data_IF_950529651890
#
_entry.id   IF_950529651890
#
_cell.length_a   1.000
_cell.length_b   1.000
_cell.length_c   1.000
_cell.angle_alpha   90.00
_cell.angle_beta   90.00
_cell.angle_gamma   90.00
#
_symmetry.space_group_name_H-M   'P 1'
#
loop_
_entity.id
_entity.type
_entity.pdbx_description
1 polymer ?
#
# COMPACT_ATOMS: atom_id res chain seq x y z
N UNK A 1 -0.36 14.26 -6.50
CA UNK A 1 0.52 13.58 -6.13
C UNK A 1 1.20 14.40 -5.19
N UNK A 2 1.50 15.72 -4.84
CA UNK A 2 1.88 16.38 -3.84
C UNK A 2 1.00 16.13 -2.72
N UNK A 3 -0.01 16.47 -2.97
CA UNK A 3 -1.46 15.91 -1.47
C UNK A 3 -1.13 14.64 -0.76
N UNK A 4 -0.47 13.67 -1.89
CA UNK A 4 -0.26 12.00 -1.50
C UNK A 4 0.78 11.76 -0.77
N UNK A 5 1.99 13.13 -0.85
CA UNK A 5 2.83 13.10 -0.47
C UNK A 5 4.44 12.89 -1.03
N UNK A 6 4.03 13.36 -2.40
CA UNK A 6 5.15 12.91 -3.41
C UNK A 6 5.95 14.22 -3.46
N UNK A 7 7.22 13.92 -2.79
CA UNK A 7 8.13 15.33 -2.98
C UNK A 7 9.15 15.39 -3.70
N UNK A 8 9.30 14.21 -4.60
CA UNK A 8 10.24 14.13 -5.60
C UNK A 8 9.72 13.86 -6.92
N UNK A 9 9.89 14.60 -7.69
CA UNK A 9 8.92 14.42 -9.09
C UNK A 9 10.10 13.95 -10.72
N UNK A 10 10.34 12.51 -11.08
CA UNK A 10 10.69 12.32 -11.91
C UNK A 10 10.04 12.68 -13.03
N UNK A 11 10.23 13.37 -13.76
CA UNK A 11 9.58 13.01 -15.31
C UNK A 11 9.65 12.26 -16.24
N UNK A 12 9.25 11.47 -16.94
CA UNK A 12 9.72 10.43 -17.88
C UNK A 12 8.41 10.79 -18.59
N UNK A 13 8.80 11.06 -20.41
CA UNK A 13 10.47 10.87 -20.69
C UNK A 13 10.36 11.83 -21.54
N UNK A 14 12.00 12.01 -22.11
CA UNK A 14 12.57 13.33 -22.71
C UNK A 14 13.25 12.37 -24.23
N UNK A 15 12.57 12.13 -24.79
CA UNK A 15 13.20 12.02 -25.86
C UNK A 15 14.08 12.92 -26.86
N UNK A 16 15.72 12.33 -27.26
CA UNK A 16 16.33 12.92 -28.06
C UNK A 16 15.31 13.39 -29.56
N UNK A 17 14.45 12.33 -30.12
CA UNK A 17 14.15 12.55 -31.02
C UNK A 17 12.74 11.17 -31.28
N UNK A 18 11.77 11.96 -31.91
CA UNK A 18 10.15 11.22 -32.18
C UNK A 18 10.15 10.72 -33.75
N UNK A 19 11.78 10.39 -34.13
CA UNK A 19 11.60 10.08 -35.79
C UNK A 19 10.81 8.32 -35.86
N UNK A 20 10.08 8.06 -36.99
CA UNK A 20 9.83 6.78 -36.92
C UNK A 20 9.03 6.07 -35.71
N UNK A 21 9.46 5.09 -35.01
CA UNK A 21 9.13 4.33 -34.26
C UNK A 21 8.84 4.77 -32.89
N UNK A 22 9.70 5.97 -32.48
CA UNK A 22 9.36 6.54 -30.97
C UNK A 22 8.79 7.43 -31.29
N UNK A 23 7.71 7.72 -32.18
CA UNK A 23 6.75 8.88 -31.90
C UNK A 23 5.25 7.67 -30.97
N UNK A 24 5.83 6.56 -30.98
CA UNK A 24 4.37 5.74 -30.74
C UNK A 24 5.05 5.03 -29.29
N UNK A 25 6.62 5.72 -28.90
CA UNK A 25 6.56 5.02 -27.43
C UNK A 25 5.54 5.43 -26.49
N UNK A 26 5.70 4.79 -24.89
CA UNK A 26 5.19 5.31 -23.86
C UNK A 26 6.21 5.47 -23.19
N UNK A 27 5.81 6.56 -22.06
CA UNK A 27 4.65 7.73 -22.39
C UNK A 27 5.52 8.83 -23.35
N UNK A 28 4.82 9.44 -23.69
CA UNK A 28 4.56 10.73 -25.07
C UNK A 28 6.13 11.31 -24.35
N UNK A 29 6.61 11.59 -25.37
CA UNK A 29 8.07 13.17 -25.60
C UNK A 29 7.52 14.27 -24.37
N UNK A 30 8.41 14.68 -23.56
CA UNK A 30 8.10 16.16 -22.89
C UNK A 30 8.99 16.92 -23.34
N UNK A 31 10.10 16.65 -24.06
CA UNK A 31 10.75 17.53 -24.67
C UNK A 31 10.59 18.25 -25.77
N UNK A 32 11.81 18.91 -26.64
CA UNK A 32 10.98 20.16 -27.50
C UNK A 32 10.31 19.77 -28.43
N UNK A 33 9.71 18.61 -28.73
CA UNK A 33 8.41 18.01 -29.60
C UNK A 33 7.90 18.37 -29.05
N UNK A 34 7.50 18.27 -27.93
CA UNK A 34 5.96 18.45 -27.41
C UNK A 34 5.72 20.35 -27.35
N UNK A 35 4.43 20.69 -28.04
CA UNK A 35 4.14 21.97 -27.83
C UNK A 35 3.75 23.05 -26.95
N UNK A 36 3.91 22.21 -25.98
CA UNK A 36 3.85 22.50 -24.48
C UNK A 36 5.25 23.34 -24.06
N UNK A 37 6.78 22.46 -24.13
CA UNK A 37 7.87 22.72 -23.83
C UNK A 37 8.23 23.95 -23.75
N UNK A 38 7.96 24.97 -24.03
CA UNK A 38 7.69 26.71 -23.91
C UNK A 38 7.20 26.95 -22.69
N UNK A 39 6.31 26.28 -22.14
CA UNK A 39 5.65 26.17 -20.62
C UNK A 39 6.54 25.29 -19.50
N UNK A 40 7.33 24.95 -19.61
CA UNK A 40 7.77 23.89 -19.06
C UNK A 40 7.92 24.25 -17.53
N UNK A 41 9.11 25.37 -17.76
CA UNK A 41 9.56 26.31 -17.01
C UNK A 41 8.37 27.02 -15.77
N UNK A 42 7.19 27.13 -16.04
CA UNK A 42 6.08 27.39 -15.19
C UNK A 42 5.95 26.53 -14.41
N UNK A 43 5.64 24.87 -14.97
CA UNK A 43 5.42 23.69 -14.40
C UNK A 43 6.24 23.46 -13.30
N UNK A 44 7.83 23.41 -13.74
CA UNK A 44 8.80 23.01 -12.78
C UNK A 44 8.77 24.39 -11.70
N UNK A 45 8.59 25.82 -11.68
CA UNK A 45 8.56 26.40 -10.52
C UNK A 45 7.70 26.23 -9.62
N UNK A 46 6.45 26.00 -10.49
CA UNK A 46 5.10 25.23 -9.28
C UNK A 46 5.43 24.18 -8.62
N UNK A 47 6.08 22.96 -9.31
CA UNK A 47 6.43 21.65 -8.81
C UNK A 47 7.56 22.12 -7.71
N UNK A 48 8.66 23.23 -8.18
CA UNK A 48 9.92 23.24 -7.08
C UNK A 48 8.98 24.24 -5.88
N UNK A 49 7.91 24.77 -6.14
CA UNK A 49 7.54 25.12 -4.89
C UNK A 49 6.85 24.55 -3.93
N UNK A 50 5.91 23.67 -4.39
CA UNK A 50 5.20 22.58 -3.73
C UNK A 50 6.42 21.97 -2.67
N UNK A 51 7.29 21.42 -3.56
CA UNK A 51 9.11 20.48 -3.02
C UNK A 51 9.22 20.91 -1.63
N UNK A 52 9.14 22.55 -1.82
CA UNK A 52 10.15 22.85 -0.80
C UNK A 52 8.92 22.91 0.45
N UNK A 53 7.35 22.79 0.06
CA UNK A 53 6.66 22.45 1.24
C UNK A 53 6.53 21.47 2.02
N UNK A 54 6.72 20.47 1.56
CA UNK A 54 6.75 18.57 1.96
C UNK A 54 7.93 18.05 1.63
N UNK A 55 9.28 18.71 1.50
CA UNK A 55 10.67 18.36 1.51
C UNK A 55 11.42 18.80 2.89
N UNK A 56 11.95 17.43 3.73
CA UNK A 56 12.59 17.68 4.95
C UNK A 56 11.19 17.90 6.04
N UNK A 57 9.90 17.53 5.99
CA UNK A 57 8.96 17.15 6.50
C UNK A 57 8.67 15.93 6.82
N UNK A 58 8.37 15.54 7.94
CA UNK A 58 7.05 14.25 8.25
C UNK A 58 6.00 14.38 7.97
N UNK A 59 5.21 13.48 7.60
CA UNK A 59 3.46 13.26 7.45
C UNK A 59 3.26 12.77 9.35
N UNK A 60 2.35 13.25 9.56
CA UNK A 60 1.69 13.38 10.91
C UNK A 60 0.37 12.00 10.58
N UNK A 61 0.73 10.89 10.29
CA UNK A 61 -0.01 9.97 9.95
C UNK A 61 -0.06 9.09 10.55
N UNK A 62 -1.42 8.77 11.51
CA UNK A 62 -1.91 7.75 12.83
C UNK A 62 -2.56 6.64 12.44
N UNK A 63 -2.99 6.69 10.78
CA UNK A 63 -3.75 4.92 10.39
C UNK A 63 -2.94 4.36 9.43
N UNK A 64 -2.48 3.24 9.97
CA UNK A 64 -2.17 2.26 9.08
C UNK A 64 -2.88 1.11 8.39
N UNK A 65 -2.85 0.83 6.93
CA UNK A 65 -3.79 -0.48 6.40
C UNK A 65 -2.83 -1.72 6.38
N UNK A 66 -3.12 -2.61 7.01
CA UNK A 66 -2.25 -3.60 6.82
C UNK A 66 -2.52 -4.26 5.17
N UNK A 67 -1.44 -4.45 4.29
CA UNK A 67 -1.97 -5.15 3.17
C UNK A 67 -1.66 -6.24 3.52
N UNK A 68 -2.47 -6.88 2.99
CA UNK A 68 -3.11 -8.13 2.95
C UNK A 68 -2.48 -9.34 2.16
N UNK A 69 -0.89 -9.31 2.25
CA UNK A 69 -0.05 -9.78 0.86
C UNK A 69 -0.06 -11.56 1.56
N UNK A 70 -0.18 -12.16 2.32
CA UNK A 70 -0.27 -13.09 2.61
C UNK A 70 -1.32 -14.09 2.20
N UNK A 71 -2.31 -13.29 2.56
CA UNK A 71 -3.60 -13.48 1.93
C UNK A 71 -4.15 -13.44 0.37
N UNK A 72 -3.17 -12.59 -0.44
CA UNK A 72 -3.41 -12.82 -1.99
C UNK A 72 -2.53 -13.93 -2.03
N UNK A 73 -1.33 -13.83 -1.66
CA UNK A 73 -0.37 -14.86 -1.87
C UNK A 73 -1.00 -16.30 -1.82
N UNK A 74 -1.81 -16.52 -1.52
CA UNK A 74 -2.21 -18.22 -1.18
C UNK A 74 -3.46 -18.71 -1.89
N UNK A 75 -3.80 -17.22 -2.60
CA UNK A 75 -4.64 -17.36 -3.88
C UNK A 75 -4.12 -17.05 -5.46
N UNK A 76 -2.92 -16.39 -5.28
CA UNK A 76 -1.90 -16.59 -6.67
C UNK A 76 -1.56 -18.12 -7.30
N UNK A 77 -2.29 -17.71 -8.76
CA UNK A 77 -1.72 -19.21 -8.89
C UNK A 77 -0.19 -19.06 -9.68
N UNK A 78 0.41 -19.68 -10.67
CA UNK A 78 1.60 -20.01 -11.00
C UNK A 78 1.46 -18.30 -11.59
N UNK A 79 2.75 -17.56 -11.26
CA UNK A 79 3.02 -16.06 -11.95
C UNK A 79 3.35 -16.24 -13.49
N UNK A 80 3.92 -17.08 -13.87
CA UNK A 80 3.85 -17.42 -15.29
C UNK A 80 2.54 -17.91 -16.58
N UNK A 81 1.62 -17.78 -15.35
CA UNK A 81 0.47 -18.14 -16.52
C UNK A 81 -0.59 -16.93 -16.65
N UNK A 82 0.31 -15.97 -17.21
CA UNK A 82 -0.78 -14.53 -17.97
C UNK A 82 -0.30 -13.48 -16.70
N UNK A 83 -0.90 -12.27 -17.56
CA UNK A 83 -0.93 -11.36 -16.60
C UNK A 83 -2.42 -10.63 -16.92
N UNK A 84 -3.27 -10.35 -16.30
CA UNK A 84 -2.90 -10.09 -14.69
C UNK A 84 -2.49 -11.67 -14.17
N UNK A 85 -2.08 -12.01 -13.22
CA UNK A 85 -1.71 -12.85 -12.18
C UNK A 85 -2.77 -13.48 -11.21
N UNK A 86 -4.21 -14.75 -11.20
CA UNK A 86 -4.84 -14.62 -10.96
C UNK A 86 -5.00 -16.23 -10.48
N UNK A 87 -5.64 -16.79 -9.66
CA UNK A 87 -6.05 -17.78 -9.17
C UNK A 87 -5.88 -19.13 -10.05
N UNK A 88 -5.43 -19.98 -10.16
CA UNK A 88 -5.59 -21.14 -11.28
C UNK A 88 -7.10 -21.16 -11.18
N UNK A 89 -7.79 -21.78 -10.44
CA UNK A 89 -9.06 -21.92 -10.17
C UNK A 89 -10.38 -20.64 -10.75
N UNK A 90 -11.59 -20.37 -10.91
CA UNK A 90 -12.63 -19.79 -11.07
C UNK A 90 -12.86 -19.25 -9.51
N UNK A 91 -12.84 -20.18 -8.92
CA UNK A 91 -12.82 -19.85 -7.14
C UNK A 91 -11.74 -19.10 -6.42
N UNK A 92 -10.86 -19.32 -6.90
CA UNK A 92 -9.52 -18.99 -6.44
C UNK A 92 -9.60 -17.39 -6.77
N UNK A 93 -9.40 -17.36 -8.38
CA UNK A 93 -9.97 -16.03 -8.76
C UNK A 93 -10.88 -14.76 -8.49
N UNK A 94 -11.69 -14.85 -8.09
CA UNK A 94 -13.36 -14.84 -7.25
C UNK A 94 -12.86 -14.37 -6.05
N UNK A 95 -12.24 -14.91 -5.10
CA UNK A 95 -11.43 -14.64 -3.69
C UNK A 95 -10.32 -13.71 -3.92
N UNK A 96 -9.69 -13.93 -4.61
CA UNK A 96 -8.69 -12.67 -5.23
C UNK A 96 -8.45 -11.63 -5.38
N UNK A 97 -9.75 -11.60 -6.24
CA UNK A 97 -10.32 -10.54 -6.84
C UNK A 97 -11.32 -9.91 -5.63
N UNK A 98 -12.13 -10.16 -4.98
CA UNK A 98 -12.65 -9.65 -3.67
C UNK A 98 -12.19 -9.30 -3.04
N UNK A 99 -10.75 -9.98 -2.56
CA UNK A 99 -9.48 -9.22 -0.99
C UNK A 99 -9.03 -8.15 -1.83
N UNK A 100 -8.40 -7.88 -3.22
CA UNK A 100 -8.10 -6.39 -4.10
C UNK A 100 -9.42 -5.66 -3.57
N UNK A 101 -10.41 -6.19 -4.52
CA UNK A 101 -11.35 -5.25 -4.61
C UNK A 101 -11.82 -4.75 -2.76
N UNK A 102 -11.88 -5.13 -1.74
CA UNK A 102 -12.53 -4.53 -0.25
C UNK A 102 -10.83 -3.69 0.21
N UNK A 103 -9.58 -4.41 -0.13
CA UNK A 103 -8.53 -3.72 0.42
C UNK A 103 -8.62 -2.06 -0.69
N UNK A 104 -8.84 -1.88 -1.70
CA UNK A 104 -8.60 -0.75 -2.39
C UNK A 104 -9.95 0.24 -2.30
N UNK A 105 -11.16 -0.62 -1.99
CA UNK A 105 -12.29 0.35 -1.26
C UNK A 105 -12.30 0.44 0.24
N UNK A 106 -11.40 -0.02 1.08
CA UNK A 106 -11.32 0.73 2.27
C UNK A 106 -10.38 1.91 1.98
N UNK A 107 -9.15 1.98 1.05
CA UNK A 107 -7.98 2.83 1.30
C UNK A 107 -8.47 3.92 -0.06
N UNK A 108 -9.80 3.92 -0.72
CA UNK A 108 -10.46 5.12 -1.33
C UNK A 108 -11.95 5.91 -0.16
N UNK A 109 -12.19 4.87 0.60
CA UNK A 109 -12.87 5.04 1.39
C UNK A 109 -12.58 6.32 2.30
N UNK A 110 -11.17 5.79 2.70
CA UNK A 110 -10.02 6.65 3.92
C UNK A 110 -9.87 7.91 2.77
N UNK A 111 -9.22 7.28 1.80
CA UNK A 111 -8.87 9.19 0.98
C UNK A 111 -9.76 9.79 0.88
N UNK A 112 -11.54 9.56 -0.09
CA UNK A 112 -11.86 10.64 -0.11
C UNK A 112 -12.70 10.76 0.96
N UNK A 113 -12.43 10.70 2.18
CA UNK A 113 -12.87 11.18 3.70
C UNK A 113 -11.83 11.81 4.25
N UNK A 114 -10.60 12.49 3.62
CA UNK A 114 -9.50 12.62 3.90
C UNK A 114 -9.05 12.65 5.10
N UNK A 115 -8.78 10.91 5.33
CA UNK A 115 -8.15 10.38 6.14
C UNK A 115 -6.75 9.99 5.72
N UNK A 116 -5.74 10.46 6.23
CA UNK A 116 -4.48 10.47 6.20
C UNK A 116 -4.13 8.90 6.03
N UNK A 117 -3.53 7.73 5.29
CA UNK A 117 -2.97 6.49 6.10
C UNK A 117 -1.66 6.37 5.22
N UNK A 118 -0.79 5.27 6.34
CA UNK A 118 0.14 4.36 5.22
C UNK A 118 -0.31 2.57 5.30
N UNK A 119 0.58 2.43 4.17
CA UNK A 119 0.52 0.95 3.39
C UNK A 119 1.60 0.09 4.63
N UNK A 120 1.02 -0.65 5.23
CA UNK A 120 1.55 -1.65 6.55
C UNK A 120 2.29 -2.50 5.65
N UNK A 121 3.31 -3.45 5.79
CA UNK A 121 3.31 -4.61 5.19
C UNK A 121 3.48 -5.46 6.56
N UNK A 122 3.45 -6.38 6.77
CA UNK A 122 3.96 -7.65 7.58
C UNK A 122 4.67 -7.53 8.02
N UNK A 123 5.77 -7.60 7.03
CA UNK A 123 7.14 -7.67 7.74
C UNK A 123 7.87 -6.75 8.21
N UNK A 124 7.22 -5.60 8.15
CA UNK A 124 7.50 -4.34 8.56
C UNK A 124 7.44 -4.62 9.99
N UNK A 125 6.21 -4.82 10.30
CA UNK A 125 6.01 -5.20 12.10
C UNK A 125 6.95 -6.03 13.19
N UNK A 126 8.02 -7.01 12.13
CA UNK A 126 9.55 -7.65 12.89
C UNK A 126 9.93 -6.07 13.61
N UNK A 127 10.44 -5.46 12.98
CA UNK A 127 11.24 -4.16 13.56
C UNK A 127 10.36 -3.67 13.96
N UNK A 128 9.13 -3.24 14.21
CA UNK A 128 8.45 -2.55 14.97
C UNK A 128 8.09 -2.44 16.43
N UNK A 129 8.41 -1.17 16.97
CA UNK A 129 8.18 -0.88 18.61
C UNK A 129 7.34 -0.52 18.65
N UNK A 130 6.50 -1.41 19.82
CA UNK A 130 5.43 -1.03 20.16
C UNK A 130 5.43 -0.53 21.82
N UNK A 131 4.81 0.89 22.03
CA UNK A 131 4.85 1.79 23.14
C UNK A 131 3.93 2.54 23.08
N UNK A 132 3.23 3.75 24.29
CA UNK A 132 2.17 4.14 24.78
C UNK A 132 0.88 4.40 23.40
N UNK A 133 0.39 2.48 23.51
CA UNK A 133 -0.77 2.15 22.60
C UNK A 133 -0.38 2.88 20.89
N UNK A 134 1.25 2.74 20.27
CA UNK A 134 1.33 3.02 19.08
C UNK A 134 2.41 1.57 18.51
N UNK A 135 2.52 1.92 17.58
CA UNK A 135 3.48 1.33 16.56
C UNK A 135 4.27 2.20 16.08
N UNK A 136 5.80 1.84 16.44
CA UNK A 136 6.41 3.05 15.85
C UNK A 136 7.77 2.04 15.04
N UNK A 137 7.47 2.80 13.49
CA UNK A 137 8.13 2.43 12.11
C UNK A 137 9.37 3.62 11.86
N UNK A 138 10.26 3.75 12.10
CA UNK A 138 11.69 4.49 12.36
C UNK A 138 10.77 6.30 12.72
N UNK A 139 10.40 7.13 11.76
CA UNK A 139 9.62 8.63 12.20
C UNK A 139 8.08 8.33 12.19
N UNK A 140 7.27 7.28 11.84
CA UNK A 140 5.82 6.92 11.61
C UNK A 140 5.59 6.37 12.88
N UNK A 141 4.29 6.55 13.71
CA UNK A 141 3.66 6.14 14.32
C UNK A 141 1.74 6.34 14.53
N UNK A 142 1.78 4.73 14.42
CA UNK A 142 0.30 4.54 13.89
C UNK A 142 -0.34 4.34 15.44
N UNK A 143 -1.38 4.90 15.75
CA UNK A 143 -2.29 4.38 16.82
C UNK A 143 -3.64 3.56 16.20
N UNK A 144 -4.18 3.66 15.06
CA UNK A 144 -4.73 3.29 14.36
C UNK A 144 -4.00 1.73 13.15
N UNK A 145 -4.67 0.16 13.06
CA UNK A 145 -4.51 -0.31 12.29
C UNK A 145 -5.36 -1.09 11.77
N UNK A 146 -5.91 -0.86 9.97
CA UNK A 146 -7.26 -1.71 9.73
C UNK A 146 -6.47 -2.37 9.28
N UNK A 147 -7.19 -4.09 9.61
CA UNK A 147 -7.45 -5.52 8.68
C UNK A 147 -8.29 -5.30 7.31
N UNK A 148 -7.58 -5.07 6.23
CA UNK A 148 -8.51 -5.27 5.09
C UNK A 148 -8.99 -6.65 5.11
N UNK A 149 -9.97 -7.64 4.82
CA UNK A 149 -10.37 -8.83 4.71
C UNK A 149 -8.87 -9.62 4.61
N UNK A 150 -8.88 -10.63 5.55
CA UNK A 150 -8.00 -11.53 5.36
C UNK A 150 -8.26 -12.46 5.87
N UNK A 151 -7.91 -14.16 5.66
CA UNK A 151 -7.96 -15.34 5.99
C UNK A 151 -6.74 -15.58 6.90
N UNK A 152 -6.17 -15.32 6.81
CA UNK A 152 -4.46 -15.44 7.14
C UNK A 152 -3.19 -14.35 7.18
N UNK A 153 -2.49 -14.36 8.12
CA UNK A 153 -1.65 -13.65 8.07
C UNK A 153 -0.22 -14.31 8.91
N UNK A 154 0.89 -13.60 8.49
CA UNK A 154 2.32 -14.22 9.51
C UNK A 154 1.53 -14.40 10.82
N UNK A 155 1.99 -15.20 11.81
CA UNK A 155 2.44 -15.50 13.29
C UNK A 155 3.15 -14.48 14.21
N UNK A 156 4.10 -13.80 13.28
CA UNK A 156 4.65 -12.55 14.39
C UNK A 156 3.86 -11.06 13.79
N UNK A 157 3.27 -10.90 12.63
CA UNK A 157 2.37 -9.79 12.57
C UNK A 157 1.33 -9.56 13.41
N UNK A 158 0.75 -10.88 13.51
CA UNK A 158 -0.32 -11.16 14.34
C UNK A 158 0.10 -10.78 16.14
N UNK A 159 1.25 -11.47 16.73
CA UNK A 159 1.81 -11.19 17.87
C UNK A 159 2.00 -9.11 17.90
N UNK A 160 2.28 -9.10 16.74
CA UNK A 160 2.71 -7.57 17.29
C UNK A 160 1.89 -6.69 17.46
N UNK A 161 0.19 -7.34 16.62
CA UNK A 161 -1.10 -6.93 16.95
C UNK A 161 -1.26 -7.02 18.21
N UNK A 162 -1.46 -7.85 18.80
CA UNK A 162 -1.92 -8.57 20.17
C UNK A 162 -1.04 -7.65 21.35
N UNK A 163 -0.04 -6.97 20.86
CA UNK A 163 0.77 -6.46 22.07
C UNK A 163 0.41 -5.31 21.67
N UNK A 164 0.28 -4.34 20.33
CA UNK A 164 -0.36 -2.97 20.25
C UNK A 164 -1.32 -2.89 20.89
N UNK A 165 -2.17 -3.85 20.79
CA UNK A 165 -3.77 -3.66 20.77
C UNK A 165 -3.80 -3.97 22.77
N UNK A 166 -3.23 -4.52 23.50
CA UNK A 166 -2.58 -4.48 24.78
C UNK A 166 -2.13 -3.49 25.56
N UNK A 167 -1.44 -2.59 24.63
CA UNK A 167 -0.60 -1.33 25.20
C UNK A 167 -2.11 0.17 24.59
N UNK A 168 -2.92 -0.01 24.18
CA UNK A 168 -4.20 0.36 23.95
C UNK A 168 -4.26 1.16 22.64
N UNK A 169 -3.56 0.14 22.15
CA UNK A 169 -3.76 0.54 20.25
C UNK A 169 -4.81 0.22 19.49
N UNK A 170 -5.52 0.39 18.65
CA UNK A 170 -6.81 0.57 18.02
C UNK A 170 -6.58 -0.88 16.54
N UNK A 171 -6.86 -2.13 16.57
CA UNK A 171 -6.76 -2.89 15.21
C UNK A 171 -8.75 -2.91 15.18
N UNK A 172 -8.97 -2.51 13.73
CA UNK A 172 -10.07 -2.22 12.45
C UNK A 172 -10.24 -3.48 11.85
N UNK A 173 -10.86 -4.58 12.14
CA UNK A 173 -10.73 -5.92 11.48
C UNK A 173 -12.39 -5.25 10.26
N UNK A 174 -12.09 -5.33 8.94
CA UNK A 174 -13.13 -5.29 8.16
C UNK A 174 -13.62 -6.90 7.37
N UNK A 175 -14.87 -6.93 7.75
CA UNK A 175 -15.18 -8.07 6.98
C UNK A 175 -15.17 -9.41 7.07
N UNK A 176 -13.76 -9.73 6.85
CA UNK A 176 -13.22 -11.33 7.30
C UNK A 176 -11.87 -11.13 8.12
N UNK A 177 -12.03 -11.13 9.21
CA UNK A 177 -10.59 -11.60 10.24
C UNK A 177 -9.45 -12.43 10.07
N UNK A 178 -7.69 -12.72 10.34
CA UNK A 178 -7.49 -13.80 10.21
C UNK A 178 -7.94 -14.93 11.01
N UNK A 179 -8.07 -16.13 10.37
CA UNK A 179 -7.99 -17.81 11.45
C UNK A 179 -7.01 -18.23 11.41
N UNK A 180 -6.21 -18.05 10.87
CA UNK A 180 -4.73 -18.95 10.60
C UNK A 180 -3.66 -18.26 10.55
N UNK A 181 -2.35 -18.80 11.09
CA UNK A 181 -0.78 -18.11 10.77
C UNK A 181 -0.60 -18.79 9.31
N UNK A 182 -0.15 -18.07 8.50
CA UNK A 182 0.58 -18.54 7.28
C UNK A 182 1.73 -19.33 7.52
N UNK A 183 2.39 -19.07 8.88
CA UNK A 183 3.55 -20.06 9.09
C UNK A 183 3.29 -21.12 10.11
N UNK A 184 2.22 -21.40 10.87
CA UNK A 184 1.61 -22.19 11.60
C UNK A 184 0.95 -23.19 10.97
N UNK A 185 0.56 -23.30 9.26
CA UNK A 185 -0.29 -24.12 9.00
C UNK A 185 -1.93 -24.07 9.45
N UNK A 186 -2.94 -24.76 8.42
CA UNK A 186 -4.53 -24.38 8.30
C UNK A 186 -4.92 -24.82 9.46
N UNK A 187 -4.64 -25.31 10.77
CA UNK A 187 -5.38 -25.89 11.45
C UNK A 187 -4.78 -25.60 12.72
N UNK A 188 -4.33 -24.08 12.70
CA UNK A 188 -4.34 -23.41 14.46
C UNK A 188 -5.67 -23.38 15.02
N UNK A 189 -6.23 -24.31 15.81
CA UNK A 189 -7.14 -23.73 16.34
C UNK A 189 -7.39 -22.26 17.59
N UNK A 190 -5.77 -22.37 18.08
CA UNK A 190 -5.84 -21.31 18.63
C UNK A 190 -5.53 -19.91 18.01
N UNK A 191 -5.61 -20.00 17.13
CA UNK A 191 -5.75 -18.63 16.07
C UNK A 191 -6.70 -18.50 16.13
N UNK A 192 -8.23 -19.01 16.17
CA UNK A 192 -9.92 -18.67 16.28
C UNK A 192 -9.52 -18.41 17.73
N UNK A 193 -9.21 -18.10 18.76
CA UNK A 193 -9.83 -18.34 20.00
C UNK A 193 -9.40 -16.69 20.40
N UNK A 194 -8.46 -16.43 19.62
CA UNK A 194 -7.57 -15.26 20.03
C UNK A 194 -7.86 -13.60 19.03
N UNK A 195 -9.35 -13.52 18.76
CA UNK A 195 -9.50 -12.56 17.93
C UNK A 195 -11.07 -12.09 18.79
#
# INVERSE_FOLDING_TARGET
>A
LGSSGINLYNFHAFYYTIQDITKHDAPPSQFLQNPYWKYYRKLADYVGRMGVMVTNTDADIQIAVLDPVAALWTKLGNPFHGFPYRGESEREQKKCDYLRERWVHICKTLLFNQLDYDHLDAEMLEDAEISDGKIHLGKAAYSVVILPPCHCMESYARNKLEEFTAQGGTVIGIEEIPTYAIDGGENNEETKERW
#
